data_IF_676957225130
#
_entry.id   IF_676957225130
#
_cell.length_a   1.000
_cell.length_b   1.000
_cell.length_c   1.000
_cell.angle_alpha   90.00
_cell.angle_beta   90.00
_cell.angle_gamma   90.00
#
_symmetry.space_group_name_H-M   'P 1'
#
loop_
_entity.id
_entity.type
_entity.pdbx_description
1 polymer ?
#
# COMPACT_ATOMS: atom_id res chain seq x y z
N UNK A 1 -7.37 28.01 3.46
CA UNK A 1 -7.09 29.05 1.76
C UNK A 1 -7.44 30.37 2.20
N UNK A 2 -5.71 30.88 2.62
CA UNK A 2 -5.76 32.07 3.03
C UNK A 2 -5.84 32.88 2.09
N UNK A 3 -5.98 32.99 0.60
CA UNK A 3 -5.47 33.84 -0.29
C UNK A 3 -5.93 33.52 -2.33
N UNK A 4 -6.22 34.44 -2.61
CA UNK A 4 -6.77 34.02 -4.47
C UNK A 4 -8.64 33.85 -4.40
N UNK A 5 -9.24 33.24 -5.24
CA UNK A 5 -10.82 33.55 -5.27
C UNK A 5 -10.67 32.11 -4.20
N UNK A 6 -12.01 32.19 -3.84
CA UNK A 6 -11.96 30.82 -3.41
C UNK A 6 -11.02 30.52 -1.89
N UNK A 7 -10.02 31.56 -1.69
CA UNK A 7 -8.89 30.99 -0.99
C UNK A 7 -7.55 30.21 -1.87
N UNK A 8 -7.76 29.72 -3.25
CA UNK A 8 -7.21 28.85 -3.86
C UNK A 8 -5.86 29.09 -4.73
N UNK A 9 -5.14 30.18 -4.12
CA UNK A 9 -3.77 30.39 -4.19
C UNK A 9 -3.47 30.78 -5.87
N UNK A 10 -4.75 31.65 -6.34
CA UNK A 10 -4.43 32.46 -7.61
C UNK A 10 -4.90 33.58 -7.78
N UNK A 11 -4.92 34.28 -9.00
CA UNK A 11 -5.36 35.32 -8.80
C UNK A 11 -6.78 34.81 -9.22
N UNK A 12 -8.01 35.94 -8.91
CA UNK A 12 -9.27 36.22 -9.41
C UNK A 12 -9.14 36.23 -10.83
N UNK A 13 -10.10 35.32 -11.45
CA UNK A 13 -10.34 35.20 -12.78
C UNK A 13 -11.12 36.79 -13.32
N UNK A 14 -11.25 38.04 -12.17
CA UNK A 14 -11.43 39.20 -12.38
C UNK A 14 -10.57 39.59 -12.70
N UNK A 15 -10.40 40.60 -13.58
CA UNK A 15 -9.53 41.20 -14.39
C UNK A 15 -8.90 42.09 -13.13
N UNK A 16 -7.48 42.39 -12.85
CA UNK A 16 -6.89 43.01 -11.95
C UNK A 16 -6.76 43.04 -9.98
N UNK A 17 -7.60 41.91 -9.82
CA UNK A 17 -7.39 41.07 -8.61
C UNK A 17 -5.60 41.18 -8.00
N UNK A 18 -4.80 40.89 -9.24
CA UNK A 18 -3.54 40.49 -9.06
C UNK A 18 -2.49 41.22 -7.94
N UNK A 19 -2.77 42.27 -7.73
CA UNK A 19 -2.52 42.97 -6.54
C UNK A 19 -3.27 42.55 -5.29
N UNK A 20 -4.12 41.99 -4.97
CA UNK A 20 -4.34 41.52 -4.04
C UNK A 20 -3.57 40.06 -3.34
N UNK A 21 -2.67 39.59 -4.33
CA UNK A 21 -1.92 38.52 -3.92
C UNK A 21 -0.67 38.90 -2.90
N UNK A 22 -0.34 38.54 -2.00
CA UNK A 22 0.79 38.88 -1.27
C UNK A 22 1.98 38.57 -1.53
N UNK A 23 2.83 39.37 -1.38
CA UNK A 23 4.54 38.90 -1.56
C UNK A 23 4.94 37.38 -1.73
N UNK A 24 5.59 36.94 -2.32
CA UNK A 24 6.40 35.33 -2.63
C UNK A 24 7.07 35.08 -0.93
N UNK A 25 6.96 36.39 -0.32
CA UNK A 25 7.95 36.36 1.22
C UNK A 25 6.42 36.14 2.32
N UNK A 26 5.50 37.18 2.11
CA UNK A 26 4.94 36.82 2.88
C UNK A 26 4.10 35.25 2.75
N UNK A 27 4.09 35.21 1.46
CA UNK A 27 3.52 33.57 1.49
C UNK A 27 4.09 32.54 2.23
N UNK A 28 5.49 32.58 2.04
CA UNK A 28 6.33 32.03 2.75
C UNK A 28 5.99 31.61 3.76
N UNK A 29 6.17 32.63 4.61
CA UNK A 29 6.14 33.44 6.12
C UNK A 29 5.04 32.67 6.80
N UNK A 30 3.72 32.45 5.71
CA UNK A 30 2.65 31.73 6.20
C UNK A 30 2.41 30.65 6.27
N UNK A 31 3.30 29.40 5.10
CA UNK A 31 3.71 28.23 4.96
C UNK A 31 4.21 27.54 6.02
N UNK A 32 5.15 28.58 6.63
CA UNK A 32 5.77 28.28 8.03
C UNK A 32 4.94 28.28 9.49
N UNK A 33 4.16 29.49 9.06
CA UNK A 33 2.93 29.58 10.45
C UNK A 33 2.12 27.88 10.63
N UNK A 34 2.05 27.52 8.80
CA UNK A 34 1.08 26.58 9.32
C UNK A 34 2.06 25.24 9.61
N UNK A 35 3.14 24.57 8.42
CA UNK A 35 3.97 23.87 9.26
C UNK A 35 4.45 24.26 10.48
N UNK A 36 4.25 25.04 11.60
CA UNK A 36 5.02 25.05 12.88
C UNK A 36 3.55 25.03 13.81
N UNK A 37 2.55 24.90 13.29
CA UNK A 37 1.03 24.66 14.09
C UNK A 37 0.12 23.53 13.89
N UNK A 38 1.40 22.86 12.62
CA UNK A 38 0.40 21.38 12.12
C UNK A 38 1.73 20.20 12.09
N UNK A 39 2.61 20.25 12.91
CA UNK A 39 3.24 19.26 12.86
C UNK A 39 2.96 17.94 12.76
N UNK A 40 2.08 17.65 13.24
CA UNK A 40 1.76 15.87 12.92
C UNK A 40 0.51 16.11 11.91
N UNK A 41 0.14 16.97 11.18
CA UNK A 41 -0.92 16.91 10.39
C UNK A 41 -0.18 17.16 8.54
N UNK A 42 -0.77 15.86 7.69
CA UNK A 42 -0.26 16.68 6.44
C UNK A 42 -1.14 17.64 6.39
N UNK A 43 -0.32 18.37 5.73
CA UNK A 43 -0.40 19.65 4.65
C UNK A 43 -0.54 19.70 3.44
N UNK A 44 -1.68 20.24 2.79
CA UNK A 44 -1.33 20.31 0.87
C UNK A 44 -2.27 21.79 0.71
N UNK A 45 -1.81 22.22 -0.78
CA UNK A 45 -1.69 23.33 -0.66
C UNK A 45 -2.57 23.12 -2.31
N UNK A 46 -3.58 24.02 -2.29
CA UNK A 46 -4.11 23.60 -3.73
C UNK A 46 -3.67 23.86 -5.20
N UNK A 47 -4.40 23.39 -6.11
CA UNK A 47 -3.58 22.78 -7.13
C UNK A 47 -2.94 23.94 -8.17
N UNK A 48 -3.60 25.25 -7.83
CA UNK A 48 -3.85 26.63 -8.47
C UNK A 48 -2.09 27.45 -7.80
N UNK A 49 -1.74 27.00 -6.31
CA UNK A 49 -0.23 26.89 -6.36
C UNK A 49 0.94 26.36 -6.91
N UNK A 50 1.60 27.33 -7.56
CA UNK A 50 2.73 27.15 -8.65
C UNK A 50 3.92 27.49 -8.50
N UNK A 51 5.38 27.30 -8.96
CA UNK A 51 6.59 27.60 -9.02
C UNK A 51 6.50 28.05 -8.38
N UNK A 52 7.56 28.78 -7.38
CA UNK A 52 8.68 29.11 -6.32
C UNK A 52 8.10 28.54 -5.00
N UNK A 53 6.87 29.22 -5.00
CA UNK A 53 5.99 28.52 -3.97
C UNK A 53 5.08 27.46 -3.71
N UNK A 54 5.16 26.64 -5.14
CA UNK A 54 4.85 25.10 -4.43
C UNK A 54 6.42 24.62 -4.20
N UNK A 55 7.73 24.65 -4.82
CA UNK A 55 8.50 24.13 -4.47
C UNK A 55 9.09 24.23 -3.20
N UNK A 56 8.63 25.81 -2.67
CA UNK A 56 9.37 26.29 -1.45
C UNK A 56 8.16 25.18 -0.11
N UNK A 57 6.81 24.84 -0.79
CA UNK A 57 5.89 24.04 -0.17
C UNK A 57 6.90 22.61 0.01
N UNK A 58 7.08 22.00 -0.96
CA UNK A 58 7.63 20.84 -0.77
C UNK A 58 8.59 20.30 0.18
N UNK A 59 9.24 21.58 0.01
CA UNK A 59 11.00 21.69 0.56
C UNK A 59 10.53 21.55 2.39
N UNK A 60 9.62 22.31 2.86
CA UNK A 60 8.97 22.36 4.32
C UNK A 60 7.87 20.95 4.26
N UNK A 61 7.99 20.14 3.50
CA UNK A 61 6.80 18.93 3.55
C UNK A 61 5.19 19.09 3.91
N UNK A 62 5.16 20.52 3.02
CA UNK A 62 3.45 20.68 2.26
C UNK A 62 3.44 19.91 1.23
N UNK A 63 2.69 19.48 0.94
CA UNK A 63 2.15 18.75 -0.43
C UNK A 63 0.92 19.61 -1.15
N UNK A 64 0.58 19.21 -2.48
CA UNK A 64 -0.25 19.27 -2.91
C UNK A 64 -1.69 18.60 -3.03
N UNK A 65 -2.88 19.10 -3.22
CA UNK A 65 -4.06 18.91 -3.66
C UNK A 65 -5.13 19.28 -5.02
N UNK A 66 -5.06 18.28 -6.12
CA UNK A 66 -5.90 18.84 -7.02
C UNK A 66 -7.03 18.42 -6.75
N UNK A 67 -8.13 19.36 -7.16
CA UNK A 67 -9.53 19.16 -7.22
C UNK A 67 -9.53 19.15 -8.91
N UNK A 68 -8.94 19.14 -9.83
CA UNK A 68 -9.02 19.17 -11.29
C UNK A 68 -8.84 18.03 -11.47
N UNK A 69 -9.14 17.00 -10.72
CA UNK A 69 -9.24 15.34 -11.37
C UNK A 69 -9.82 15.13 -12.87
N UNK A 70 -9.89 14.24 -13.19
CA UNK A 70 -10.08 13.66 -14.91
C UNK A 70 -9.66 14.17 -15.85
N UNK A 71 -8.71 15.58 -15.63
CA UNK A 71 -8.29 15.91 -16.58
C UNK A 71 -6.64 15.59 -17.22
N UNK A 72 -5.94 14.66 -17.82
CA UNK A 72 -4.92 13.95 -17.30
C UNK A 72 -3.84 15.23 -18.06
N UNK A 73 -3.86 15.94 -19.12
CA UNK A 73 -2.86 17.07 -18.71
C UNK A 73 -2.65 17.80 -17.24
N UNK A 74 -3.30 17.96 -16.38
CA UNK A 74 -3.59 18.50 -15.12
C UNK A 74 -2.60 17.27 -14.26
N UNK A 75 -2.69 15.90 -14.16
CA UNK A 75 -3.06 14.85 -13.65
C UNK A 75 -0.78 14.69 -14.00
N UNK A 76 -0.53 14.77 -15.09
CA UNK A 76 0.84 14.78 -15.29
C UNK A 76 1.70 16.02 -14.76
N UNK A 77 1.59 17.22 -15.13
CA UNK A 77 2.37 18.20 -14.87
C UNK A 77 1.80 18.54 -13.46
N UNK A 78 0.93 18.69 -12.94
CA UNK A 78 0.54 19.18 -11.75
C UNK A 78 0.73 18.31 -10.38
N UNK A 79 0.06 16.63 -10.20
CA UNK A 79 0.24 15.95 -9.02
C UNK A 79 1.50 15.13 -9.45
N UNK A 80 1.67 14.69 -10.52
CA UNK A 80 3.20 13.50 -10.44
C UNK A 80 4.28 14.06 -10.49
N UNK A 81 4.70 15.72 -10.57
CA UNK A 81 5.81 16.37 -9.86
C UNK A 81 5.79 16.01 -8.07
N UNK A 82 4.85 16.08 -7.92
CA UNK A 82 4.77 15.84 -6.28
C UNK A 82 4.73 14.46 -5.75
N UNK A 83 4.37 13.46 -6.46
CA UNK A 83 5.27 12.16 -6.28
C UNK A 83 6.73 11.86 -6.16
N UNK A 84 6.93 12.98 -7.69
CA UNK A 84 8.65 12.68 -7.74
C UNK A 84 9.56 13.33 -6.72
N UNK A 85 8.73 14.34 -6.04
CA UNK A 85 9.48 14.82 -4.80
C UNK A 85 8.87 13.72 -3.42
N UNK A 86 8.90 12.54 -4.22
CA UNK A 86 8.48 11.47 -2.37
C UNK A 86 7.91 12.07 -1.76
N UNK A 87 6.43 13.18 -2.62
CA UNK A 87 5.21 13.47 -1.46
C UNK A 87 4.17 12.85 -1.40
N UNK A 88 3.01 12.82 -0.44
CA UNK A 88 1.73 11.82 -0.76
C UNK A 88 1.02 13.08 -1.55
N UNK A 89 0.67 12.28 -1.94
CA UNK A 89 -0.68 13.32 -3.84
C UNK A 89 -1.89 12.80 -3.33
N UNK A 90 -2.48 14.56 -3.03
CA UNK A 90 -4.23 14.03 -2.79
C UNK A 90 -4.51 14.72 -4.00
N UNK A 91 -6.12 13.89 -4.28
CA UNK A 91 -6.62 14.76 -5.65
C UNK A 91 -8.21 14.17 -5.06
N UNK A 92 -8.90 14.99 -6.15
CA UNK A 92 -10.43 15.17 -6.21
C UNK A 92 -10.92 15.44 -7.61
N UNK A 93 -12.18 14.84 -7.74
CA UNK A 93 -12.77 15.25 -8.88
C UNK A 93 -13.43 16.63 -9.07
N UNK A 94 -13.27 16.84 -10.47
CA UNK A 94 -13.19 18.24 -10.96
C UNK A 94 -14.16 18.74 -10.56
N UNK A 95 -15.63 17.71 -11.44
CA UNK A 95 -17.12 18.47 -11.08
C UNK A 95 -17.49 16.90 -10.13
N UNK A 96 -18.90 16.94 -9.59
CA UNK A 96 -19.33 16.40 -9.44
C UNK A 96 -20.14 15.34 -10.70
N UNK A 97 -19.79 13.81 -10.28
CA UNK A 97 -19.58 13.14 -11.31
C UNK A 97 -20.65 12.79 -12.68
N UNK A 98 -22.01 12.85 -11.86
CA UNK A 98 -23.44 13.16 -12.65
C UNK A 98 -22.97 14.32 -14.13
N UNK A 99 -22.42 15.05 -13.72
CA UNK A 99 -22.29 16.27 -14.70
C UNK A 99 -21.33 15.84 -15.54
N UNK A 100 -19.98 15.36 -15.19
CA UNK A 100 -19.21 14.78 -16.04
C UNK A 100 -19.51 13.12 -16.44
N UNK A 101 -20.90 13.15 -16.25
CA UNK A 101 -21.26 11.60 -17.08
C UNK A 101 -21.95 11.84 -18.22
N UNK A 102 -22.81 13.72 -17.60
CA UNK A 102 -23.57 13.76 -18.62
C UNK A 102 -22.99 14.71 -19.69
N UNK A 103 -21.66 15.08 -19.77
CA UNK A 103 -20.69 15.81 -20.55
C UNK A 103 -20.44 14.86 -21.62
N UNK A 104 -20.12 14.00 -21.39
CA UNK A 104 -19.60 12.58 -22.05
C UNK A 104 -21.09 12.36 -23.36
N UNK A 105 -22.22 12.22 -22.90
CA UNK A 105 -23.29 12.27 -23.81
C UNK A 105 -23.74 13.44 -25.03
N UNK A 106 -23.09 14.67 -24.03
CA UNK A 106 -23.89 15.61 -24.63
C UNK A 106 -22.72 16.46 -25.63
N UNK A 107 -21.49 15.42 -25.64
CA UNK A 107 -20.20 15.94 -26.53
C UNK A 107 -20.04 17.12 -25.87
N UNK A 108 -20.39 17.76 -25.02
CA UNK A 108 -20.11 19.00 -24.26
C UNK A 108 -18.32 18.79 -23.34
N UNK A 109 -17.39 19.85 -23.32
CA UNK A 109 -16.08 19.47 -22.77
C UNK A 109 -15.71 18.32 -22.33
N UNK A 110 -14.69 18.08 -23.69
CA UNK A 110 -13.83 16.55 -23.82
C UNK A 110 -13.20 16.23 -22.85
N UNK A 111 -12.75 18.01 -22.39
CA UNK A 111 -11.12 17.46 -21.11
C UNK A 111 -11.92 16.78 -19.79
N UNK A 112 -12.94 16.99 -19.76
CA UNK A 112 -13.82 16.52 -18.01
C UNK A 112 -14.73 15.25 -18.19
N UNK A 113 -14.60 14.42 -19.58
CA UNK A 113 -15.20 13.77 -19.91
C UNK A 113 -14.93 12.71 -18.80
N UNK A 114 -15.76 11.75 -18.23
CA UNK A 114 -15.48 10.68 -17.43
C UNK A 114 -15.84 9.52 -18.25
N UNK A 115 -14.69 8.60 -18.23
CA UNK A 115 -14.55 6.72 -18.22
C UNK A 115 -13.70 6.15 -17.62
N UNK A 116 -14.04 4.91 -17.43
CA UNK A 116 -13.48 4.29 -16.70
C UNK A 116 -12.07 4.41 -16.73
N UNK A 117 -11.37 4.19 -17.95
CA UNK A 117 -10.29 4.05 -17.96
C UNK A 117 -9.24 5.47 -18.02
N UNK A 118 -10.09 6.85 -18.00
CA UNK A 118 -9.60 8.18 -17.56
C UNK A 118 -9.52 8.02 -15.80
N UNK A 119 -10.86 7.77 -15.61
CA UNK A 119 -10.62 7.52 -13.86
C UNK A 119 -9.20 6.92 -13.44
N UNK A 120 -9.00 5.32 -13.92
CA UNK A 120 -7.66 4.52 -13.84
C UNK A 120 -6.44 5.61 -14.05
N UNK A 121 -6.15 5.91 -15.20
CA UNK A 121 -5.08 6.95 -15.40
C UNK A 121 -4.79 8.28 -14.55
N UNK A 122 -5.83 9.08 -14.36
CA UNK A 122 -5.97 9.71 -13.20
C UNK A 122 -5.36 9.42 -11.79
N UNK A 123 -5.94 8.02 -11.39
CA UNK A 123 -4.82 7.73 -10.18
C UNK A 123 -3.64 7.08 -10.01
N UNK A 124 -3.53 6.39 -11.16
CA UNK A 124 -2.28 5.72 -11.56
C UNK A 124 -0.81 6.41 -12.17
N UNK A 125 -1.55 7.91 -12.72
CA UNK A 125 -0.22 8.16 -13.29
C UNK A 125 0.79 9.12 -11.91
N UNK A 126 -0.21 9.41 -11.20
CA UNK A 126 0.61 10.42 -9.87
C UNK A 126 0.39 9.03 -8.91
N UNK A 127 0.64 7.57 -8.96
CA UNK A 127 0.52 7.18 -7.35
C UNK A 127 -0.54 7.91 -6.43
N UNK A 128 -1.55 8.44 -6.89
CA UNK A 128 -2.78 8.53 -5.54
C UNK A 128 -2.20 8.10 -4.62
N UNK A 129 -2.52 8.90 -3.31
CA UNK A 129 -2.09 8.37 -1.93
C UNK A 129 -3.53 8.51 -1.70
N UNK A 130 -4.28 9.59 -1.85
CA UNK A 130 -5.18 10.36 -1.27
C UNK A 130 -6.50 10.74 -2.22
N UNK A 131 -7.74 10.60 -2.31
CA UNK A 131 -8.52 10.38 -3.03
C UNK A 131 -10.39 10.77 -2.43
N UNK A 132 -10.70 12.24 -2.99
CA UNK A 132 -12.15 11.74 -2.66
C UNK A 132 -13.19 11.56 -3.99
N UNK A 133 -13.99 10.83 -3.89
CA UNK A 133 -14.84 10.74 -4.81
C UNK A 133 -15.67 11.82 -5.54
N UNK A 134 -16.33 12.52 -4.35
CA UNK A 134 -16.63 14.06 -4.95
C UNK A 134 -16.98 14.83 -3.94
N UNK A 135 -17.56 16.08 -4.20
CA UNK A 135 -18.10 17.27 -3.10
C UNK A 135 -19.43 16.60 -3.04
N UNK A 136 -20.29 16.17 -3.83
CA UNK A 136 -21.74 16.39 -3.18
C UNK A 136 -22.24 14.82 -2.57
N UNK A 137 -22.37 14.69 -1.66
CA UNK A 137 -22.55 13.12 -0.66
C UNK A 137 -24.00 12.52 -2.23
N UNK A 138 -24.77 13.35 -2.27
CA UNK A 138 -25.40 12.54 -3.64
C UNK A 138 -24.95 11.80 -4.54
N UNK A 139 -24.13 12.56 -5.03
CA UNK A 139 -23.39 12.38 -6.10
C UNK A 139 -22.47 10.95 -6.16
N UNK A 140 -22.09 11.11 -5.17
CA UNK A 140 -20.87 10.18 -4.49
C UNK A 140 -21.58 8.47 -4.75
N UNK A 141 -22.89 8.51 -3.77
CA UNK A 141 -23.62 7.60 -4.35
C UNK A 141 -24.63 6.76 -5.11
N UNK A 142 -24.40 7.66 -6.08
CA UNK A 142 -24.69 7.51 -7.73
C UNK A 142 -23.27 7.22 -8.53
N UNK A 143 -22.46 7.72 -8.03
CA UNK A 143 -21.03 7.11 -8.71
C UNK A 143 -20.75 5.78 -8.21
N UNK A 144 -20.52 5.36 -6.77
CA UNK A 144 -19.98 4.39 -6.19
C UNK A 144 -21.19 3.33 -6.84
N UNK A 145 -22.91 3.44 -7.39
CA UNK A 145 -23.36 2.34 -7.49
C UNK A 145 -23.00 1.95 -9.21
N UNK A 146 -23.05 3.18 -9.46
CA UNK A 146 -22.97 3.21 -10.99
C UNK A 146 -21.60 2.45 -11.56
N UNK A 147 -20.48 3.06 -10.75
CA UNK A 147 -18.70 2.45 -11.53
C UNK A 147 -18.56 1.58 -10.12
N UNK A 148 -19.39 0.61 -9.36
CA UNK A 148 -18.69 0.17 -7.88
C UNK A 148 -17.21 -0.96 -8.62
N UNK A 149 -17.20 -1.42 -9.87
CA UNK A 149 -16.11 -2.08 -9.62
C UNK A 149 -14.75 -1.74 -9.96
N UNK A 150 -14.91 -0.32 -11.16
CA UNK A 150 -13.53 0.77 -11.17
C UNK A 150 -12.95 0.97 -9.97
N UNK A 151 -14.15 1.38 -9.12
CA UNK A 151 -14.19 2.31 -7.98
C UNK A 151 -13.65 1.70 -6.78
N UNK A 152 -13.95 0.08 -6.45
CA UNK A 152 -13.53 -0.76 -5.37
C UNK A 152 -11.95 -0.88 -6.11
N UNK A 153 -11.85 -1.33 -7.33
CA UNK A 153 -10.40 -1.70 -8.03
C UNK A 153 -9.88 -0.47 -7.68
N UNK A 154 -9.87 0.88 -7.74
CA UNK A 154 -8.94 1.66 -7.59
C UNK A 154 -8.57 2.05 -5.79
N UNK A 155 -9.60 1.75 -5.19
CA UNK A 155 -9.31 1.83 -3.67
C UNK A 155 -8.72 0.76 -2.93
N UNK A 156 -8.80 -0.50 -3.77
CA UNK A 156 -7.65 -1.32 -3.08
C UNK A 156 -6.57 -0.80 -3.66
N UNK A 157 -5.53 0.08 -4.49
CA UNK A 157 -4.42 0.36 -5.18
C UNK A 157 -4.65 1.66 -4.98
N UNK A 158 -5.12 2.77 -3.75
CA UNK A 158 -4.63 4.33 -3.86
C UNK A 158 -4.03 3.74 -2.38
N UNK A 159 -2.97 4.75 -2.19
CA UNK A 159 -2.71 4.77 -0.95
C UNK A 159 -1.32 3.41 -1.20
N UNK A 160 -0.74 3.09 0.19
CA UNK A 160 -0.07 1.68 -0.21
C UNK A 160 -1.40 0.74 0.71
N UNK A 161 -1.03 -0.55 0.33
CA UNK A 161 -1.35 -1.95 0.23
C UNK A 161 -0.83 -3.17 0.91
N UNK A 162 -0.45 -3.01 2.13
CA UNK A 162 0.76 -4.49 2.58
C UNK A 162 0.32 -6.02 2.19
N UNK A 163 0.61 -6.87 1.58
CA UNK A 163 0.37 -7.93 1.70
C UNK A 163 1.62 -8.56 1.78
N UNK A 164 1.00 -10.21 2.88
CA UNK A 164 2.29 -10.63 3.34
C UNK A 164 2.18 -11.74 1.68
N UNK A 165 3.46 -12.10 1.02
CA UNK A 165 3.48 -12.77 0.11
C UNK A 165 4.06 -14.33 0.32
N UNK A 166 4.47 -14.32 1.56
CA UNK A 166 5.29 -15.50 2.12
C UNK A 166 6.16 -15.02 3.38
N UNK A 167 5.80 -16.63 4.48
CA UNK A 167 6.49 -15.83 5.74
C UNK A 167 7.10 -17.72 5.99
N UNK A 168 8.36 -18.36 6.41
CA UNK A 168 8.97 -19.02 6.28
C UNK A 168 9.86 -19.09 7.92
N UNK A 169 9.42 -20.11 8.71
CA UNK A 169 10.31 -19.85 10.34
C UNK A 169 10.92 -20.90 10.02
N UNK A 170 12.30 -21.30 10.37
CA UNK A 170 13.37 -21.96 10.33
C UNK A 170 13.71 -21.84 12.25
N UNK A 171 13.48 -22.83 12.93
CA UNK A 171 14.03 -22.76 14.19
C UNK A 171 13.29 -21.84 15.25
N UNK A 172 14.61 -20.73 15.39
CA UNK A 172 13.89 -19.55 16.09
C UNK A 172 14.09 -18.33 15.12
N UNK A 173 14.06 -18.81 13.86
CA UNK A 173 14.23 -17.32 12.40
C UNK A 173 12.53 -17.80 12.01
N UNK A 174 12.52 -16.53 11.76
CA UNK A 174 11.00 -15.85 11.03
C UNK A 174 11.33 -14.97 9.81
N UNK A 175 11.43 -15.68 8.13
CA UNK A 175 11.40 -14.67 7.29
C UNK A 175 10.24 -14.60 6.33
N UNK A 176 10.16 -12.99 6.58
CA UNK A 176 8.46 -12.98 5.98
C UNK A 176 8.84 -12.14 4.80
N UNK A 177 8.40 -12.24 3.39
CA UNK A 177 8.13 -11.46 1.96
C UNK A 177 7.01 -10.68 2.50
N UNK A 178 7.16 -9.29 2.11
CA UNK A 178 6.16 -8.39 1.90
C UNK A 178 5.55 -7.48 0.63
N UNK A 179 4.56 -7.54 0.12
CA UNK A 179 4.73 -6.51 -1.09
C UNK A 179 3.68 -5.77 -0.64
N UNK A 180 4.02 -4.36 -1.39
CA UNK A 180 3.12 -2.97 -1.46
C UNK A 180 2.61 -3.56 -2.62
N UNK A 181 0.86 -3.49 -2.90
CA UNK A 181 0.43 -3.71 -3.90
C UNK A 181 -0.38 -2.44 -4.14
N UNK A 182 -0.01 -1.03 -3.07
CA UNK A 182 -0.66 0.07 -3.31
C UNK A 182 -0.27 0.57 -4.20
N UNK A 183 -0.45 1.65 -5.02
CA UNK A 183 0.02 2.73 -5.48
C UNK A 183 1.30 3.83 -5.28
N UNK A 184 1.44 3.66 -3.85
CA UNK A 184 2.19 4.94 -3.26
C UNK A 184 2.91 3.95 -1.96
N UNK A 185 4.22 4.81 -1.63
CA UNK A 185 4.63 4.02 -0.63
C UNK A 185 3.53 4.61 0.70
N UNK A 186 4.04 4.16 1.89
CA UNK A 186 3.62 4.59 3.76
C UNK A 186 4.42 5.94 3.54
N UNK A 187 3.90 7.38 3.47
CA UNK A 187 4.89 8.71 4.23
C UNK A 187 4.85 8.73 5.66
N UNK A 188 4.77 7.64 6.06
CA UNK A 188 5.01 8.11 7.58
C UNK A 188 5.83 6.97 8.09
N UNK A 189 7.23 6.24 9.18
CA UNK A 189 7.72 5.50 9.49
C UNK A 189 6.62 4.39 10.41
N UNK A 190 6.97 3.00 9.75
CA UNK A 190 6.64 1.53 10.57
C UNK A 190 7.27 1.19 11.04
N UNK A 191 7.28 0.61 11.90
CA UNK A 191 7.67 -0.59 12.76
C UNK A 191 6.72 -1.81 12.87
N UNK A 192 7.39 -2.75 11.83
CA UNK A 192 6.85 -4.00 11.36
C UNK A 192 7.69 -4.65 12.25
N UNK A 193 6.47 -5.79 13.13
CA UNK A 193 7.05 -6.15 14.44
C UNK A 193 6.36 -8.15 13.81
N UNK A 194 7.31 -8.79 13.98
CA UNK A 194 7.10 -10.27 14.64
C UNK A 194 6.44 -10.30 16.02
N UNK A 195 5.47 -10.90 16.23
CA UNK A 195 4.52 -10.84 17.26
C UNK A 195 4.20 -12.23 17.99
N UNK A 196 4.72 -12.53 19.04
CA UNK A 196 3.88 -13.63 19.96
C UNK A 196 2.79 -13.34 20.89
N UNK A 197 1.77 -13.98 20.19
CA UNK A 197 0.17 -13.22 20.81
C UNK A 197 -0.35 -14.73 21.58
N UNK A 198 -1.07 -14.46 22.67
CA UNK A 198 -2.28 -15.31 23.31
C UNK A 198 -3.48 -16.05 21.96
N UNK A 199 -4.19 -16.83 22.66
CA UNK A 199 -5.21 -17.25 21.68
C UNK A 199 -6.19 -16.31 21.42
N UNK A 200 -6.50 -15.14 22.08
CA UNK A 200 -7.31 -13.70 21.45
C UNK A 200 -6.46 -13.27 20.94
N UNK A 201 -5.04 -13.00 20.12
CA UNK A 201 -4.28 -12.20 19.59
C UNK A 201 -3.76 -11.00 19.78
N UNK A 202 -3.97 -11.13 21.40
CA UNK A 202 -3.02 -10.45 22.10
C UNK A 202 -1.65 -10.18 22.19
N UNK A 203 -0.63 -9.97 22.17
CA UNK A 203 0.47 -9.33 22.35
C UNK A 203 1.10 -9.61 23.82
N UNK A 204 1.88 -10.86 23.69
CA UNK A 204 2.02 -11.40 24.73
C UNK A 204 4.10 -10.57 24.83
N UNK A 205 4.68 -10.69 23.59
CA UNK A 205 6.18 -10.13 23.64
C UNK A 205 6.62 -10.93 22.10
N UNK A 206 7.38 -9.29 21.65
CA UNK A 206 8.17 -9.89 20.35
C UNK A 206 8.82 -11.09 20.10
N UNK A 207 8.81 -12.25 18.68
CA UNK A 207 9.44 -12.30 18.55
C UNK A 207 10.33 -11.58 17.61
N UNK A 208 11.67 -11.12 18.06
CA UNK A 208 12.43 -10.82 17.24
C UNK A 208 12.22 -9.46 17.77
N UNK A 209 14.11 -8.27 16.94
CA UNK A 209 14.05 -7.00 16.93
C UNK A 209 12.97 -6.63 16.09
N UNK A 210 12.22 -5.53 16.36
CA UNK A 210 11.10 -4.85 15.62
C UNK A 210 12.32 -3.65 14.48
N UNK A 211 11.51 -4.06 13.00
CA UNK A 211 11.95 -3.51 11.81
C UNK A 211 11.81 -2.91 11.53
N UNK A 212 12.55 -1.42 11.18
CA UNK A 212 12.02 0.24 10.63
C UNK A 212 11.69 -0.07 8.96
N UNK A 213 10.64 0.40 8.50
CA UNK A 213 10.53 0.73 7.18
C UNK A 213 10.28 2.18 7.44
N UNK A 214 10.87 2.99 6.57
CA UNK A 214 11.36 4.06 6.46
C UNK A 214 10.73 4.96 5.16
N UNK A 215 9.45 5.76 5.86
CA UNK A 215 8.71 6.62 4.93
C UNK A 215 9.20 6.52 3.79
N UNK A 216 8.18 6.67 3.00
CA UNK A 216 8.15 7.37 1.34
C UNK A 216 9.47 6.24 0.50
N UNK A 217 9.70 4.85 1.25
CA UNK A 217 10.30 3.51 0.71
C UNK A 217 9.73 2.71 0.20
N UNK A 218 9.24 1.96 0.47
CA UNK A 218 8.24 0.75 -0.17
C UNK A 218 7.38 1.18 -0.83
N UNK A 219 7.36 1.48 -2.46
CA UNK A 219 6.70 1.77 -3.66
C UNK A 219 5.87 0.66 -4.03
N UNK A 220 5.51 1.18 -5.32
CA UNK A 220 4.21 0.16 -5.45
C UNK A 220 4.92 -0.88 -6.16
N UNK A 221 4.63 -1.79 -6.12
CA UNK A 221 4.84 -3.73 -6.85
C UNK A 221 6.15 -3.91 -5.97
N UNK A 222 7.08 -2.93 -5.24
CA UNK A 222 7.88 -3.67 -4.34
C UNK A 222 7.83 -4.73 -3.41
N UNK A 223 8.61 -5.27 -3.36
CA UNK A 223 8.59 -7.19 -2.51
C UNK A 223 10.23 -6.82 -1.74
N UNK A 224 9.46 -6.68 -0.44
CA UNK A 224 11.10 -7.08 0.62
C UNK A 224 10.77 -8.09 1.59
N UNK A 225 12.07 -8.94 1.87
CA UNK A 225 12.38 -9.54 2.83
C UNK A 225 12.28 -9.28 3.72
N UNK A 226 11.61 -9.70 5.45
CA UNK A 226 12.20 -9.26 6.38
C UNK A 226 12.55 -10.47 7.56
N UNK A 227 13.62 -10.12 8.03
CA UNK A 227 14.05 -11.51 8.32
C UNK A 227 14.20 -11.03 11.05
N UNK A 228 13.21 -12.01 11.25
CA UNK A 228 13.26 -11.72 12.66
C UNK A 228 13.89 -13.13 13.16
N UNK A 229 14.60 -12.56 14.41
CA UNK A 229 15.43 -13.43 15.43
C UNK A 229 15.04 -13.62 16.70
N UNK A 230 14.54 -15.13 17.47
CA UNK A 230 14.15 -14.63 18.54
C UNK A 230 15.09 -15.54 19.37
N UNK A 231 15.64 -15.11 20.42
CA UNK A 231 17.00 -15.28 21.37
C UNK A 231 16.07 -16.45 22.40
N UNK A 232 14.86 -16.77 22.36
CA UNK A 232 14.33 -17.43 23.98
C UNK A 232 13.69 -18.71 23.19
N UNK A 233 13.10 -19.70 23.81
CA UNK A 233 12.69 -20.70 23.53
C UNK A 233 10.85 -20.72 23.15
N UNK A 234 9.99 -21.25 22.19
CA UNK A 234 8.96 -21.09 22.03
C UNK A 234 8.44 -21.86 22.80
N UNK A 235 6.94 -21.98 23.05
CA UNK A 235 6.01 -22.29 23.52
C UNK A 235 5.44 -22.88 22.13
N UNK A 236 5.17 -24.56 22.23
CA UNK A 236 4.70 -25.16 20.78
C UNK A 236 3.55 -24.79 20.47
N UNK A 237 3.17 -23.98 21.20
CA UNK A 237 1.41 -23.50 21.13
C UNK A 237 1.42 -21.49 20.45
N UNK A 238 2.75 -21.29 20.61
CA UNK A 238 2.89 -19.96 20.50
C UNK A 238 2.38 -19.35 19.15
N UNK A 239 1.41 -18.99 18.90
CA UNK A 239 0.47 -18.07 17.32
C UNK A 239 1.52 -17.26 17.51
N UNK A 240 2.43 -16.77 16.18
CA UNK A 240 2.79 -15.56 15.60
C UNK A 240 2.45 -14.91 15.13
N UNK A 241 2.24 -13.57 15.39
CA UNK A 241 1.68 -12.32 14.42
C UNK A 241 2.65 -11.24 13.68
N UNK A 242 2.16 -11.00 12.64
CA UNK A 242 2.74 -9.55 12.02
C UNK A 242 2.07 -8.91 12.36
N UNK A 243 2.75 -7.55 12.81
CA UNK A 243 1.85 -6.32 13.30
C UNK A 243 2.73 -5.19 12.73
N UNK A 244 2.19 -4.13 12.00
CA UNK A 244 2.81 -3.12 11.92
C UNK A 244 1.90 -1.31 12.32
N UNK A 245 3.17 -0.95 12.80
CA UNK A 245 2.96 0.45 13.73
C UNK A 245 3.15 1.42 12.94
N UNK A 246 2.54 2.66 12.99
CA UNK A 246 2.96 3.98 12.97
C UNK A 246 3.42 4.51 13.70
N UNK A 247 4.74 4.82 13.38
CA UNK A 247 5.70 5.73 14.65
C UNK A 247 5.77 7.24 14.99
N UNK A 248 5.44 7.81 13.52
CA UNK A 248 5.12 9.08 13.53
C UNK A 248 4.42 10.18 14.17
N UNK A 249 2.83 8.97 14.88
CA UNK A 249 1.91 9.51 15.16
C UNK A 249 2.08 8.90 16.70
N UNK A 250 2.36 10.19 17.64
CA UNK A 250 2.22 9.99 19.22
C UNK A 250 0.91 9.40 19.85
N UNK A 251 -0.22 10.18 19.19
CA UNK A 251 -1.78 9.49 19.42
C UNK A 251 -2.35 8.41 19.60
N UNK A 252 -1.07 7.58 18.49
CA UNK A 252 -1.07 5.66 18.36
C UNK A 252 -0.07 4.95 18.90
N UNK A 253 0.85 5.92 19.60
CA UNK A 253 1.64 5.03 19.85
C UNK A 253 1.96 3.79 20.64
N UNK A 254 2.34 2.68 20.62
CA UNK A 254 2.36 1.67 22.23
C UNK A 254 0.52 1.23 22.10
N UNK A 255 -0.06 1.40 21.46
CA UNK A 255 -1.51 1.00 21.28
C UNK A 255 -1.61 -0.28 20.05
N UNK A 256 -2.69 -1.01 19.95
CA UNK A 256 -2.91 -1.74 18.75
C UNK A 256 -2.21 -1.32 17.38
N UNK A 257 -1.63 -2.27 16.21
CA UNK A 257 -1.21 -1.68 15.17
C UNK A 257 -2.26 -1.06 14.32
N UNK A 258 -1.97 -0.05 14.05
CA UNK A 258 -2.56 1.04 13.29
C UNK A 258 -2.29 0.52 11.78
N UNK A 259 -1.33 -0.30 11.09
CA UNK A 259 -1.54 -0.61 9.49
C UNK A 259 -1.96 -1.81 9.65
N UNK A 260 -3.01 -1.86 8.73
CA UNK A 260 -3.85 -2.93 8.57
C UNK A 260 -2.78 -4.08 7.19
N UNK A 261 -2.46 -4.93 7.05
CA UNK A 261 -2.22 -6.14 6.22
C UNK A 261 -4.07 -6.59 5.47
N UNK A 262 -3.41 -6.56 4.06
CA UNK A 262 -4.50 -6.83 3.03
C UNK A 262 -5.23 -8.79 3.03
N UNK A 263 -4.31 -8.96 3.68
CA UNK A 263 -4.20 -11.01 3.72
C UNK A 263 -5.79 -10.38 4.52
N UNK A 264 -6.45 -11.81 3.72
CA UNK A 264 -7.16 -12.22 4.59
C UNK A 264 -7.80 -12.93 6.05
N UNK A 265 -6.51 -13.16 6.42
CA UNK A 265 -6.58 -13.92 7.90
C UNK A 265 -6.14 -12.86 8.84
N UNK A 266 -6.02 -11.67 8.38
CA UNK A 266 -5.73 -10.35 9.10
C UNK A 266 -6.98 -9.84 10.81
N UNK A 267 -6.57 -10.25 12.07
CA UNK A 267 -7.22 -10.47 12.88
C UNK A 267 -8.26 -9.26 13.04
N UNK A 268 -8.87 -9.01 14.09
CA UNK A 268 -9.45 -7.27 13.99
C UNK A 268 -8.90 -6.77 14.74
N UNK A 269 -7.67 -7.21 15.92
CA UNK A 269 -6.51 -6.46 15.95
C UNK A 269 -5.83 -5.77 15.10
N UNK A 270 -5.79 -6.25 13.68
CA UNK A 270 -5.03 -5.73 12.70
C UNK A 270 -3.58 -6.27 12.66
N UNK A 271 -3.41 -7.58 13.38
CA UNK A 271 -2.36 -8.62 13.33
C UNK A 271 -2.93 -9.86 12.13
N UNK A 272 -2.23 -10.18 11.60
CA UNK A 272 -1.90 -10.66 10.47
C UNK A 272 -1.17 -12.41 11.42
N UNK A 273 -2.29 -13.34 11.36
CA UNK A 273 -1.68 -14.36 11.96
C UNK A 273 -1.11 -15.36 11.14
N UNK A 274 0.33 -15.52 11.41
CA UNK A 274 1.36 -16.49 10.66
C UNK A 274 0.78 -17.88 10.68
N UNK A 275 -0.31 -18.06 10.00
CA UNK A 275 -0.38 -19.84 9.89
C UNK A 275 0.90 -20.36 9.81
N UNK A 276 1.51 -21.61 10.70
CA UNK A 276 2.12 -22.33 9.83
C UNK A 276 1.83 -23.00 8.75
N UNK A 277 2.30 -23.52 7.78
CA UNK A 277 2.05 -24.59 6.82
C UNK A 277 1.73 -26.03 7.53
N UNK A 278 0.63 -26.30 7.76
CA UNK A 278 0.71 -27.65 8.20
C UNK A 278 1.75 -29.02 7.60
N UNK A 279 2.33 -28.67 6.86
CA UNK A 279 2.83 -29.03 6.18
C UNK A 279 4.85 -29.08 6.32
N UNK A 280 5.84 -29.72 6.31
CA UNK A 280 6.85 -29.33 5.91
C UNK A 280 7.59 -29.15 4.28
N UNK A 281 7.75 -28.03 4.25
CA UNK A 281 7.91 -27.85 2.83
C UNK A 281 8.68 -29.00 1.98
N UNK A 282 8.97 -29.47 1.04
CA UNK A 282 9.20 -30.32 0.26
C UNK A 282 8.50 -32.02 0.56
N UNK A 283 7.89 -31.84 1.88
CA UNK A 283 7.48 -33.84 2.11
C UNK A 283 5.97 -33.82 1.69
N UNK A 284 6.06 -34.21 0.24
CA UNK A 284 5.20 -34.80 -0.47
C UNK A 284 4.59 -35.69 0.00
N UNK A 285 5.39 -36.89 0.59
CA UNK A 285 4.49 -37.88 1.43
C UNK A 285 3.91 -37.64 2.72
N UNK A 286 4.04 -36.81 3.53
CA UNK A 286 3.25 -36.13 4.66
C UNK A 286 3.57 -37.20 6.13
N UNK A 287 5.03 -37.87 5.61
CA UNK A 287 5.70 -38.10 6.59
C UNK A 287 6.27 -37.14 8.12
N UNK A 288 6.00 -36.40 7.71
CA UNK A 288 6.52 -35.05 8.50
C UNK A 288 8.07 -34.93 8.56
N UNK A 289 8.98 -35.45 7.76
CA UNK A 289 10.30 -35.25 7.23
C UNK A 289 10.50 -34.73 5.90
N UNK A 290 10.92 -33.72 5.43
CA UNK A 290 11.68 -33.75 3.84
C UNK A 290 13.13 -34.49 3.84
N UNK A 291 13.06 -35.53 2.94
CA UNK A 291 14.09 -36.43 2.67
C UNK A 291 13.89 -36.53 0.88
N UNK A 292 15.44 -37.69 1.04
CA UNK A 292 14.90 -38.39 -0.16
C UNK A 292 14.51 -39.11 -0.98
N UNK A 293 13.28 -39.31 0.28
CA UNK A 293 11.88 -40.48 -0.51
C UNK A 293 11.02 -39.40 -0.97
N UNK A 294 10.80 -37.87 -0.09
CA UNK A 294 10.18 -36.76 -0.96
C UNK A 294 10.29 -36.85 -2.47
N UNK A 295 11.80 -36.70 -2.63
CA UNK A 295 12.19 -35.94 -4.18
C UNK A 295 11.96 -36.87 -5.35
N UNK A 296 12.07 -38.23 -4.26
CA UNK A 296 11.99 -39.75 -5.74
C UNK A 296 10.57 -39.71 -5.92
N UNK A 297 9.61 -39.64 -5.00
CA UNK A 297 8.41 -39.37 -5.16
C UNK A 297 7.39 -38.56 -6.47
N UNK A 298 7.95 -37.60 -5.74
CA UNK A 298 7.73 -36.42 -7.17
C UNK A 298 8.54 -36.28 -8.19
N UNK A 299 9.45 -36.69 -8.34
CA UNK A 299 9.91 -37.69 -9.46
C UNK A 299 9.17 -38.56 -10.33
N UNK A 300 8.68 -39.56 -9.75
CA UNK A 300 7.81 -40.63 -10.20
C UNK A 300 6.27 -40.45 -10.17
N UNK A 301 6.07 -39.18 -9.73
CA UNK A 301 4.53 -38.41 -9.92
C UNK A 301 4.96 -37.74 -11.27
N UNK A 302 6.23 -37.20 -11.49
CA UNK A 302 5.63 -35.97 -12.76
C UNK A 302 6.71 -36.90 -14.12
N UNK A 303 6.89 -37.86 -13.73
CA UNK A 303 6.96 -38.88 -14.61
C UNK A 303 5.47 -40.06 -15.00
N UNK A 304 4.17 -39.65 -14.36
CA UNK A 304 3.43 -40.21 -14.48
C UNK A 304 3.41 -41.84 -13.69
N UNK A 305 4.35 -42.36 -13.67
CA UNK A 305 4.52 -43.77 -12.84
C UNK A 305 2.99 -44.44 -12.18
N UNK A 306 2.68 -45.30 -12.75
CA UNK A 306 1.46 -45.71 -11.79
C UNK A 306 1.88 -45.85 -10.60
N UNK A 307 0.43 -45.26 -9.72
CA UNK A 307 0.42 -45.85 -7.87
C UNK A 307 1.42 -44.24 -7.56
N UNK A 308 1.95 -43.76 -8.20
CA UNK A 308 2.62 -42.69 -7.73
C UNK A 308 1.53 -41.61 -7.02
N UNK A 309 1.33 -41.68 -6.25
CA UNK A 309 0.64 -40.55 -5.25
C UNK A 309 1.18 -39.23 -4.32
N UNK A 310 0.72 -37.91 -4.33
CA UNK A 310 1.40 -37.40 -3.59
C UNK A 310 0.57 -37.00 -2.20
N UNK A 311 0.67 -37.31 -1.03
CA UNK A 311 -0.09 -37.16 0.07
C UNK A 311 -0.99 -35.13 -0.03
N UNK A 312 0.08 -35.12 0.16
CA UNK A 312 0.50 -33.04 -0.23
C UNK A 312 0.86 -32.49 -1.15
N UNK A 313 0.74 -32.67 -2.32
CA UNK A 313 1.31 -31.79 -3.69
C UNK A 313 1.44 -30.19 -3.15
N UNK A 314 0.73 -29.28 -2.58
CA UNK A 314 1.51 -27.62 -1.86
C UNK A 314 2.74 -28.06 -1.24
N UNK A 315 3.13 -29.20 -0.60
CA UNK A 315 4.33 -29.40 -0.05
C UNK A 315 5.29 -29.45 -0.83
N UNK A 316 5.39 -29.82 -1.89
CA UNK A 316 6.34 -30.01 -3.42
C UNK A 316 5.92 -28.51 -4.19
N UNK A 317 5.02 -27.54 -4.26
CA UNK A 317 4.92 -26.55 -4.91
C UNK A 317 5.73 -25.57 -4.40
N UNK A 318 7.68 -25.84 -4.20
CA UNK A 318 8.17 -24.93 -4.01
C UNK A 318 8.28 -23.64 -4.70
N UNK A 319 8.17 -23.48 -5.47
CA UNK A 319 7.86 -22.15 -6.72
C UNK A 319 7.26 -21.51 -6.45
N UNK A 320 6.12 -21.95 -5.30
CA UNK A 320 4.67 -21.33 -5.33
C UNK A 320 3.73 -20.78 -6.68
N UNK A 321 4.18 -21.57 -7.73
CA UNK A 321 3.08 -20.90 -8.99
C UNK A 321 1.95 -21.58 -9.35
N UNK A 322 1.49 -22.39 -8.04
CA UNK A 322 0.33 -23.32 -7.98
C UNK A 322 0.37 -24.56 -8.98
N UNK A 323 2.16 -24.26 -9.54
CA UNK A 323 1.67 -25.77 -10.64
C UNK A 323 2.51 -27.17 -10.03
N UNK A 324 2.57 -28.03 -10.12
CA UNK A 324 3.78 -29.26 -10.02
C UNK A 324 4.48 -29.81 -11.07
N UNK A 325 6.10 -29.27 -11.21
CA UNK A 325 6.99 -29.39 -12.11
C UNK A 325 8.14 -29.58 -11.85
N UNK A 326 9.15 -29.36 -13.33
CA UNK A 326 10.36 -29.99 -13.23
C UNK A 326 10.98 -28.93 -12.16
N UNK A 327 10.56 -27.94 -11.63
CA UNK A 327 11.45 -26.84 -10.94
C UNK A 327 11.81 -27.17 -9.70
N UNK A 328 10.33 -27.39 -9.32
CA UNK A 328 9.79 -27.84 -7.76
C UNK A 328 11.02 -28.63 -7.75
N UNK A 329 10.84 -29.56 -8.63
CA UNK A 329 11.99 -31.15 -8.38
C UNK A 329 13.39 -30.66 -7.95
N UNK A 330 13.68 -29.23 -9.18
CA UNK A 330 15.21 -28.75 -8.93
C UNK A 330 15.16 -28.51 -7.62
N UNK A 331 14.41 -27.11 -7.41
CA UNK A 331 14.48 -27.06 -5.66
C UNK A 331 14.62 -27.98 -4.62
N UNK A 332 13.87 -28.79 -4.97
CA UNK A 332 13.91 -30.21 -3.83
C UNK A 332 15.58 -30.64 -3.96
N UNK A 333 15.67 -31.35 -4.90
CA UNK A 333 17.10 -31.44 -4.83
C UNK A 333 18.49 -30.59 -4.23
N UNK A 334 17.86 -29.31 -4.71
CA UNK A 334 18.72 -28.28 -4.45
C UNK A 334 18.66 -27.87 -2.22
N UNK A 335 17.48 -28.08 -1.88
CA UNK A 335 17.32 -28.46 -0.59
C UNK A 335 18.01 -29.45 0.18
N UNK A 336 17.65 -30.79 -0.36
CA UNK A 336 18.54 -32.06 -0.20
C UNK A 336 19.91 -31.65 0.39
N UNK A 337 20.77 -30.94 -0.95
CA UNK A 337 21.90 -30.62 -0.21
C UNK A 337 22.65 -29.97 0.33
N UNK A 338 21.67 -28.86 0.49
CA UNK A 338 21.77 -28.05 1.55
C UNK A 338 21.98 -28.01 3.12
N UNK A 339 21.30 -28.92 3.12
CA UNK A 339 20.89 -30.15 4.52
C UNK A 339 21.90 -30.64 5.31
#
# INVERSE_FOLDING_TARGET
>A
RPFGDYGEWHNSFAVGDEKFMPSLEIQKDMLDCYADAFDHTLLALPSNARGEIYQYALSIGITKRDDGLISIPNVEWSLKPTYDANMPVVGENYWPYAWMRDAVRENEYSYVNWTPQRFRETIEIPHMSIFALDQDSHCSYEFYQEQKDVIDEMCNRIGYNFTVTSAERYENKLVVKIKNTGLAPAFFNISLCAEITDSNGNKLKNFGKPVLIEKGTFHDDDEKAFLFEYDGELDENATICLAMYDTDNPLVQGKNPTVKFDNKNTLSTNRLELVESDYVAGDVNSDGVFNISDVVLLQKWLLAVPDAKLNNWKAGDLCKDGQLDVFDLCMMRRMLIVQ
#
